data_IF_427590255466
#
_entry.id   IF_427590255466
#
_cell.length_a   1.000
_cell.length_b   1.000
_cell.length_c   1.000
_cell.angle_alpha   90.00
_cell.angle_beta   90.00
_cell.angle_gamma   90.00
#
_symmetry.space_group_name_H-M   'P 1'
#
loop_
_entity.id
_entity.type
_entity.pdbx_description
1 polymer ?
#
# COMPACT_ATOMS: atom_id res chain seq x y z
N UNK A 1 -31.93 33.56 -3.30
CA UNK A 1 -32.39 35.18 -4.34
C UNK A 1 -33.72 35.34 -4.46
N UNK A 2 -34.52 36.53 -4.41
CA UNK A 2 -35.71 36.26 -5.03
C UNK A 2 -35.88 36.06 -6.48
N UNK A 3 -36.93 35.09 -6.76
CA UNK A 3 -37.28 34.77 -7.53
C UNK A 3 -37.88 35.53 -8.28
N UNK A 4 -37.48 36.16 -9.82
CA UNK A 4 -38.31 37.01 -11.11
C UNK A 4 -39.17 36.20 -11.70
N UNK A 5 -40.66 36.13 -11.39
CA UNK A 5 -41.52 35.93 -12.16
C UNK A 5 -41.19 36.85 -13.60
N UNK A 6 -41.49 35.96 -15.01
CA UNK A 6 -41.13 37.47 -15.90
C UNK A 6 -42.54 37.61 -16.76
N UNK A 7 -44.02 36.73 -16.24
CA UNK A 7 -44.72 37.75 -16.36
C UNK A 7 -46.16 36.13 -16.10
N UNK A 8 -47.25 37.40 -15.46
CA UNK A 8 -48.10 36.30 -15.13
C UNK A 8 -49.39 36.60 -16.28
N UNK A 9 -50.03 35.34 -16.72
CA UNK A 9 -50.86 35.18 -17.78
C UNK A 9 -52.54 35.12 -17.24
N UNK A 10 -53.33 36.01 -17.40
CA UNK A 10 -54.94 35.89 -17.11
C UNK A 10 -55.39 35.60 -18.09
N UNK A 11 -56.50 34.23 -18.05
CA UNK A 11 -56.94 33.88 -18.88
C UNK A 11 -58.54 33.91 -18.33
N UNK A 12 -59.20 34.86 -18.68
CA UNK A 12 -61.13 35.07 -18.42
C UNK A 12 -61.89 33.81 -19.69
N UNK A 13 -62.40 32.74 -18.93
CA UNK A 13 -63.61 32.49 -19.25
C UNK A 13 -64.39 32.87 -18.82
N UNK A 14 -65.06 33.77 -20.20
CA UNK A 14 -66.31 34.70 -19.89
C UNK A 14 -67.88 33.31 -20.10
N UNK A 15 -67.49 31.93 -19.87
CA UNK A 15 -68.37 30.93 -20.50
C UNK A 15 -69.06 29.95 -19.12
N UNK A 16 -68.29 30.01 -18.08
CA UNK A 16 -68.43 28.99 -17.13
C UNK A 16 -68.82 30.13 -15.45
N UNK A 17 -70.15 29.80 -15.24
CA UNK A 17 -70.45 30.38 -13.58
C UNK A 17 -71.13 29.29 -13.18
N UNK A 18 -70.88 29.08 -12.10
CA UNK A 18 -71.31 28.14 -10.96
C UNK A 18 -71.62 29.06 -10.45
N UNK A 19 -72.78 28.78 -9.90
CA UNK A 19 -73.73 29.82 -8.73
C UNK A 19 -73.85 31.64 -9.24
N UNK A 20 -73.67 32.03 -10.03
CA UNK A 20 -73.49 33.58 -10.30
C UNK A 20 -72.16 34.53 -10.20
N UNK A 21 -71.44 33.47 -9.82
CA UNK A 21 -70.00 33.86 -9.66
C UNK A 21 -69.38 33.92 -10.82
N UNK A 22 -68.74 34.71 -11.23
CA UNK A 22 -67.48 34.39 -12.63
C UNK A 22 -66.01 33.65 -11.19
N UNK A 23 -65.69 32.47 -12.15
CA UNK A 23 -64.97 31.91 -11.52
C UNK A 23 -63.32 32.19 -12.22
N UNK A 24 -62.88 32.73 -10.84
CA UNK A 24 -61.30 32.66 -11.82
C UNK A 24 -60.65 31.88 -11.50
N UNK A 25 -59.66 31.41 -12.18
CA UNK A 25 -58.90 30.52 -12.09
C UNK A 25 -57.59 31.02 -12.24
N UNK A 26 -56.05 31.48 -11.51
CA UNK A 26 -54.57 31.31 -11.79
C UNK A 26 -53.93 30.20 -11.98
N UNK A 27 -53.71 30.42 -13.16
CA UNK A 27 -51.83 29.25 -13.40
C UNK A 27 -50.85 29.85 -13.40
N UNK A 28 -50.20 29.47 -12.03
CA UNK A 28 -49.17 30.56 -11.94
C UNK A 28 -47.49 29.02 -12.57
N UNK A 29 -47.24 28.96 -13.67
CA UNK A 29 -46.11 28.62 -13.90
C UNK A 29 -44.75 29.57 -13.45
N UNK A 30 -44.37 29.05 -12.34
CA UNK A 30 -43.21 29.59 -12.22
C UNK A 30 -41.63 29.08 -12.70
N UNK A 31 -41.24 29.13 -13.49
CA UNK A 31 -39.52 28.84 -13.86
C UNK A 31 -38.76 29.73 -13.11
N UNK A 32 -38.22 28.92 -12.25
CA UNK A 32 -37.08 29.19 -11.01
C UNK A 32 -36.12 29.24 -12.62
N UNK A 33 -34.87 30.30 -12.59
CA UNK A 33 -33.23 30.40 -12.98
C UNK A 33 -33.09 28.77 -12.13
N UNK A 34 -32.73 27.62 -12.30
CA UNK A 34 -31.73 26.72 -11.95
C UNK A 34 -30.73 27.46 -11.96
N UNK A 35 -29.97 27.54 -10.43
CA UNK A 35 -28.59 28.19 -10.76
C UNK A 35 -28.08 27.52 -11.30
N UNK A 36 -27.15 27.93 -12.17
CA UNK A 36 -25.76 27.03 -12.77
C UNK A 36 -25.57 25.97 -11.65
N UNK A 37 -25.20 24.56 -11.94
CA UNK A 37 -24.94 23.78 -10.94
C UNK A 37 -23.53 24.10 -11.00
N UNK A 38 -22.22 24.25 -9.83
CA UNK A 38 -21.11 24.66 -10.38
C UNK A 38 -19.88 23.54 -10.91
N UNK A 39 -18.77 24.07 -11.36
CA UNK A 39 -18.34 22.75 -12.18
C UNK A 39 -17.73 22.04 -11.39
N UNK A 40 -17.95 20.36 -11.75
CA UNK A 40 -17.40 19.71 -10.68
C UNK A 40 -16.27 19.42 -10.92
N UNK A 41 -15.56 18.97 -9.87
CA UNK A 41 -13.84 18.95 -9.78
C UNK A 41 -13.54 17.35 -9.05
N UNK A 42 -12.43 17.10 -9.06
CA UNK A 42 -11.65 16.31 -8.64
C UNK A 42 -10.41 16.67 -8.27
N UNK A 43 -10.13 16.21 -6.54
CA UNK A 43 -9.01 16.86 -6.05
C UNK A 43 -8.18 15.20 -5.94
N UNK A 44 -6.95 15.40 -6.10
CA UNK A 44 -6.00 14.30 -5.75
C UNK A 44 -5.17 14.17 -5.16
N UNK A 45 -4.92 13.43 -4.22
CA UNK A 45 -4.23 13.06 -2.85
C UNK A 45 -3.50 12.36 -2.86
N UNK A 46 -2.16 12.38 -2.94
CA UNK A 46 -1.21 11.42 -2.43
C UNK A 46 -0.68 11.33 -0.77
N UNK A 47 -1.00 10.54 -0.59
CA UNK A 47 -0.48 9.82 1.25
C UNK A 47 0.06 8.78 0.89
N UNK A 48 2.24 8.94 1.07
CA UNK A 48 3.09 8.58 1.34
C UNK A 48 3.80 8.04 2.90
N UNK A 49 3.99 6.69 2.86
CA UNK A 49 4.89 6.42 3.86
C UNK A 49 5.95 5.51 3.52
N UNK A 50 7.49 6.08 4.37
CA UNK A 50 7.15 7.36 4.76
C UNK A 50 7.54 8.74 4.31
N UNK A 51 6.84 9.55 4.53
CA UNK A 51 7.52 10.57 3.76
C UNK A 51 8.86 10.86 3.50
N UNK A 52 8.87 11.20 1.93
CA UNK A 52 9.69 11.59 1.09
C UNK A 52 9.64 12.62 0.10
N UNK A 53 10.75 12.99 -0.14
CA UNK A 53 11.15 13.53 -1.67
C UNK A 53 11.23 13.49 -3.12
N UNK A 54 9.62 12.59 -3.20
CA UNK A 54 9.79 11.99 -4.14
C UNK A 54 8.32 12.43 -4.87
N UNK A 55 8.69 12.58 -5.89
CA UNK A 55 7.35 13.17 -6.81
C UNK A 55 6.53 11.78 -8.24
N UNK A 56 5.41 11.67 -7.05
CA UNK A 56 4.85 10.36 -7.96
C UNK A 56 4.00 10.98 -8.85
N UNK A 57 4.30 10.34 -10.09
CA UNK A 57 3.69 10.31 -11.58
C UNK A 57 2.30 10.13 -11.79
N UNK A 58 1.30 11.23 -12.53
CA UNK A 58 0.00 10.85 -12.62
C UNK A 58 -0.20 11.17 -13.87
N UNK A 59 -0.76 9.99 -14.63
CA UNK A 59 -1.37 10.27 -16.13
C UNK A 59 -2.68 9.64 -16.14
N UNK A 60 -3.80 10.06 -16.84
CA UNK A 60 -5.28 9.87 -17.55
C UNK A 60 -6.16 10.75 -17.83
N UNK A 61 -7.14 10.56 -17.71
CA UNK A 61 -8.08 12.07 -18.06
C UNK A 61 -7.84 12.99 -17.31
N UNK A 62 -7.08 13.60 -16.91
CA UNK A 62 -7.07 14.64 -16.03
C UNK A 62 -5.82 15.71 -16.84
N UNK A 63 -4.51 14.95 -17.78
CA UNK A 63 -3.58 15.06 -18.18
C UNK A 63 -2.15 14.41 -17.30
N UNK A 64 -1.29 14.83 -17.36
CA UNK A 64 -0.11 14.22 -16.66
C UNK A 64 0.10 15.34 -15.80
N UNK A 65 0.39 15.01 -14.43
CA UNK A 65 1.02 16.04 -13.55
C UNK A 65 1.49 15.14 -12.31
N UNK A 66 2.31 15.67 -11.13
CA UNK A 66 3.02 15.16 -9.88
C UNK A 66 2.42 15.54 -8.73
N UNK A 67 2.75 14.90 -7.76
CA UNK A 67 2.47 15.00 -6.32
C UNK A 67 3.04 14.50 -5.60
N UNK A 68 3.44 15.04 -4.32
CA UNK A 68 4.59 14.82 -3.35
C UNK A 68 4.36 14.66 -2.23
N UNK A 69 4.43 13.85 -0.89
CA UNK A 69 4.06 13.97 0.40
C UNK A 69 5.66 14.43 1.30
N UNK A 70 5.87 14.92 0.62
CA UNK A 70 7.50 15.66 1.75
C UNK A 70 7.29 16.00 2.71
N UNK A 71 7.79 15.90 3.88
CA UNK A 71 8.15 16.28 5.15
C UNK A 71 9.34 16.40 5.84
N UNK A 72 10.31 16.86 5.87
CA UNK A 72 9.47 18.82 5.40
C UNK A 72 9.73 19.04 4.20
N UNK A 73 8.99 19.86 3.39
CA UNK A 73 8.90 20.70 2.26
C UNK A 73 10.18 20.53 1.63
N UNK A 74 10.30 19.50 0.46
CA UNK A 74 11.43 19.90 -0.34
C UNK A 74 11.79 20.87 -0.97
N UNK A 75 10.90 21.81 -1.28
CA UNK A 75 10.78 23.33 -2.29
C UNK A 75 11.02 22.86 -3.54
N UNK A 76 10.25 22.05 -4.26
CA UNK A 76 9.76 21.79 -5.51
C UNK A 76 8.53 22.75 -5.68
N UNK A 77 8.01 22.45 -6.73
CA UNK A 77 6.48 23.09 -7.33
C UNK A 77 5.26 22.32 -6.97
N UNK A 78 5.87 20.96 -6.75
CA UNK A 78 4.53 19.84 -6.25
C UNK A 78 4.37 20.06 -4.91
N UNK A 79 2.58 19.56 -4.67
CA UNK A 79 2.36 19.48 -3.20
C UNK A 79 1.35 18.24 -2.80
N UNK A 80 1.19 18.30 -2.13
CA UNK A 80 0.63 16.57 -1.44
C UNK A 80 -0.93 16.59 -2.34
N UNK A 81 -1.71 17.43 -3.05
CA UNK A 81 -2.88 17.59 -3.45
C UNK A 81 -2.96 18.59 -4.52
N UNK A 82 -3.91 18.34 -5.40
CA UNK A 82 -4.03 19.27 -6.58
C UNK A 82 -5.89 19.10 -6.71
N UNK A 83 -6.64 19.98 -7.21
CA UNK A 83 -8.05 19.88 -7.48
C UNK A 83 -7.73 20.22 -9.36
N UNK A 84 -8.10 19.51 -9.62
CA UNK A 84 -9.07 19.70 -10.79
C UNK A 84 -10.64 20.32 -11.61
N UNK A 85 -10.70 21.13 -12.39
CA UNK A 85 -12.02 21.29 -12.81
C UNK A 85 -12.36 20.08 -13.98
N UNK A 86 -13.43 20.12 -14.01
CA UNK A 86 -13.58 18.75 -15.19
C UNK A 86 -14.65 18.97 -15.26
N UNK A 87 -15.18 18.35 -16.68
CA UNK A 87 -16.81 17.64 -17.30
C UNK A 87 -17.25 16.85 -16.31
N UNK A 88 -18.69 16.93 -16.59
CA UNK A 88 -19.51 15.97 -15.86
C UNK A 88 -19.17 14.43 -16.59
N UNK A 89 -18.90 12.86 -16.27
CA UNK A 89 -18.73 12.39 -17.13
C UNK A 89 -17.21 11.18 -16.22
N UNK A 90 -16.68 10.67 -17.42
CA UNK A 90 -16.20 9.47 -17.09
C UNK A 90 -15.04 9.80 -16.70
N UNK A 91 -14.27 9.68 -15.26
CA UNK A 91 -12.76 10.11 -15.63
C UNK A 91 -12.05 8.85 -14.50
N UNK A 92 -10.41 8.81 -15.72
CA UNK A 92 -9.26 8.04 -15.07
C UNK A 92 -8.12 8.23 -14.71
N UNK A 93 -7.92 8.02 -13.48
CA UNK A 93 -6.89 8.53 -13.21
C UNK A 93 -5.24 6.93 -12.67
N UNK A 94 -4.58 7.35 -13.45
CA UNK A 94 -3.41 6.41 -13.13
C UNK A 94 -2.06 7.21 -12.45
N UNK A 95 -1.96 5.97 -11.42
CA UNK A 95 -0.46 6.27 -10.79
C UNK A 95 0.62 5.83 -11.70
N UNK A 96 1.90 6.31 -11.56
CA UNK A 96 3.23 5.38 -12.24
C UNK A 96 4.03 5.36 -10.78
N UNK A 97 4.17 4.01 -10.05
CA UNK A 97 4.94 3.79 -9.04
C UNK A 97 6.31 3.79 -9.43
N UNK A 98 7.09 4.97 -8.55
CA UNK A 98 8.61 4.56 -7.82
C UNK A 98 9.02 3.19 -8.18
N UNK A 99 10.28 3.17 -8.21
CA UNK A 99 10.52 1.50 -7.54
C UNK A 99 10.43 1.52 -6.06
N UNK A 100 10.20 -0.10 -6.00
CA UNK A 100 10.62 -0.48 -4.83
C UNK A 100 8.81 0.23 -3.90
N UNK A 101 8.13 0.96 -4.32
CA UNK A 101 7.04 1.38 -3.90
C UNK A 101 6.03 0.74 -4.59
N UNK A 102 5.02 0.33 -3.22
CA UNK A 102 3.73 0.26 -3.54
C UNK A 102 2.35 1.08 -3.08
N UNK A 103 1.36 0.60 -4.15
CA UNK A 103 0.16 1.17 -4.24
C UNK A 103 -0.88 0.45 -3.24
N UNK A 104 -0.99 1.10 -1.92
CA UNK A 104 -1.72 0.13 -1.83
C UNK A 104 -3.27 0.44 -1.27
N UNK A 105 -3.59 1.26 -1.49
CA UNK A 105 -4.93 1.81 -1.69
C UNK A 105 -5.30 3.05 -2.29
N UNK A 106 -6.48 3.06 -3.00
CA UNK A 106 -7.01 3.91 -3.79
C UNK A 106 -8.19 3.96 -3.15
N UNK A 107 -8.90 4.92 -2.34
CA UNK A 107 -10.18 5.85 -2.21
C UNK A 107 -10.61 6.94 -2.53
N UNK A 108 -11.79 6.60 -2.99
CA UNK A 108 -12.18 7.80 -3.66
C UNK A 108 -13.94 8.36 -3.53
N UNK A 109 -14.23 9.61 -3.22
CA UNK A 109 -15.71 9.84 -2.18
C UNK A 109 -16.79 10.23 -3.14
N UNK A 110 -16.62 9.30 -4.22
CA UNK A 110 -17.89 9.65 -5.61
C UNK A 110 -19.11 8.83 -5.32
N UNK A 111 -20.03 9.83 -5.32
CA UNK A 111 -21.49 9.61 -5.23
C UNK A 111 -21.75 8.51 -5.95
N UNK A 112 -21.25 8.35 -7.33
CA UNK A 112 -21.64 7.43 -8.49
C UNK A 112 -20.84 6.50 -8.36
N UNK A 113 -20.29 5.88 -7.21
CA UNK A 113 -19.10 5.18 -7.22
C UNK A 113 -18.10 5.14 -7.82
N UNK A 114 -16.72 4.40 -7.98
CA UNK A 114 -15.36 4.13 -8.64
C UNK A 114 -15.64 2.91 -8.88
N UNK A 115 -14.30 2.53 -9.49
CA UNK A 115 -13.85 1.16 -10.06
C UNK A 115 -12.27 1.81 -9.59
N UNK A 116 -11.61 0.63 -8.63
CA UNK A 116 -10.36 0.56 -8.54
C UNK A 116 -9.58 -0.45 -8.84
N UNK A 117 -8.44 -0.39 -9.69
CA UNK A 117 -7.53 -1.39 -9.86
C UNK A 117 -6.34 -0.97 -9.79
N UNK A 118 -5.47 -1.83 -8.73
CA UNK A 118 -4.47 -1.93 -7.92
C UNK A 118 -3.41 -2.33 -8.50
N UNK A 119 -3.72 -3.32 -9.68
CA UNK A 119 -2.88 -4.00 -10.47
C UNK A 119 -2.30 -3.05 -11.43
N UNK A 120 -3.65 -2.40 -12.20
CA UNK A 120 -2.79 -1.68 -13.43
C UNK A 120 -2.85 -0.11 -12.70
N UNK A 121 -2.69 0.26 -10.82
CA UNK A 121 -2.06 1.41 -10.40
C UNK A 121 -3.60 2.40 -10.90
N UNK A 122 -4.94 2.21 -11.08
CA UNK A 122 -5.77 3.07 -11.79
C UNK A 122 -7.21 2.78 -10.81
N UNK A 123 -7.66 4.10 -10.91
CA UNK A 123 -8.81 4.42 -10.60
C UNK A 123 -9.93 5.16 -12.13
N UNK A 124 -11.37 4.44 -12.03
CA UNK A 124 -12.00 5.05 -12.76
C UNK A 124 -13.53 5.53 -11.84
N UNK A 125 -13.81 6.72 -12.00
CA UNK A 125 -15.20 7.17 -11.40
C UNK A 125 -15.94 8.00 -12.42
N UNK A 126 -17.29 7.96 -11.38
CA UNK A 126 -17.79 8.84 -12.40
C UNK A 126 -18.42 10.09 -11.68
N UNK A 127 -18.39 11.05 -12.22
CA UNK A 127 -18.56 12.42 -11.50
C UNK A 127 -19.56 13.32 -12.07
N UNK A 128 -20.93 13.45 -11.28
CA UNK A 128 -21.94 14.40 -11.81
C UNK A 128 -21.53 15.96 -11.72
N UNK A 129 -22.45 16.88 -12.10
CA UNK A 129 -22.27 18.49 -12.41
C UNK A 129 -22.98 18.70 -11.36
N UNK A 130 -21.89 19.18 -10.41
CA UNK A 130 -22.11 19.93 -9.39
C UNK A 130 -20.90 19.18 -8.17
N UNK A 131 -20.40 17.90 -8.50
CA UNK A 131 -19.92 17.06 -7.08
C UNK A 131 -18.56 17.37 -7.10
N UNK A 132 -17.89 17.29 -6.16
CA UNK A 132 -16.60 17.92 -5.51
C UNK A 132 -15.84 16.22 -5.33
N UNK A 133 -15.23 15.73 -5.72
CA UNK A 133 -14.87 13.79 -5.78
C UNK A 133 -12.97 14.50 -4.85
N UNK A 134 -13.20 13.89 -3.48
CA UNK A 134 -11.90 13.82 -3.53
C UNK A 134 -11.20 12.01 -3.93
N UNK A 135 -10.09 11.91 -4.56
CA UNK A 135 -9.38 10.92 -3.93
C UNK A 135 -8.17 10.57 -4.45
N UNK A 136 -8.11 9.63 -3.16
CA UNK A 136 -6.31 9.35 -2.41
C UNK A 136 -6.09 8.15 -2.55
N UNK A 137 -4.91 8.36 -3.10
CA UNK A 137 -3.38 7.54 -3.50
C UNK A 137 -3.15 6.86 -2.19
N UNK A 138 -2.59 5.51 -1.64
CA UNK A 138 -1.85 5.53 -0.32
C UNK A 138 -0.64 4.89 -0.87
N UNK A 139 0.36 5.49 -0.59
CA UNK A 139 1.74 4.71 -1.36
C UNK A 139 2.80 4.42 -0.26
N UNK A 140 3.28 2.90 -0.37
CA UNK A 140 4.11 2.88 0.55
C UNK A 140 5.03 2.25 0.23
N UNK A 141 6.62 2.34 0.68
CA UNK A 141 7.94 2.18 0.50
C UNK A 141 7.75 0.09 1.16
N UNK A 142 7.93 -0.40 -0.07
CA UNK A 142 7.88 -1.49 0.23
C UNK A 142 8.74 -2.01 1.74
N UNK A 143 8.79 -3.18 2.39
CA UNK A 143 9.31 -3.74 3.43
C UNK A 143 9.55 -5.20 2.90
N UNK A 144 11.11 -5.37 3.55
CA UNK A 144 11.86 -6.70 3.29
C UNK A 144 12.32 -7.15 4.76
N UNK A 145 12.44 -8.88 4.23
CA UNK A 145 12.76 -9.58 5.33
C UNK A 145 13.77 -10.25 4.98
N UNK A 146 14.79 -9.66 5.50
CA UNK A 146 16.31 -10.99 4.69
C UNK A 146 16.69 -12.22 6.00
N UNK A 147 16.63 -12.92 5.72
CA UNK A 147 16.36 -14.24 6.59
C UNK A 147 17.97 -15.06 6.29
N UNK A 148 18.79 -15.29 7.69
CA UNK A 148 19.98 -16.20 7.46
C UNK A 148 19.63 -17.44 8.17
N UNK A 149 19.65 -18.61 8.03
CA UNK A 149 19.71 -20.15 8.64
C UNK A 149 20.95 -20.20 8.76
N UNK A 150 21.56 -20.47 9.85
CA UNK A 150 22.75 -21.09 10.50
C UNK A 150 22.98 -22.85 11.43
N UNK A 151 23.78 -23.08 11.35
CA UNK A 151 23.98 -24.31 12.13
C UNK A 151 24.96 -23.78 13.54
N UNK A 152 23.52 -23.86 14.39
CA UNK A 152 24.49 -23.20 16.23
C UNK A 152 25.41 -24.17 16.35
N UNK A 153 26.65 -24.79 16.10
CA UNK A 153 27.41 -25.79 16.54
C UNK A 153 27.54 -25.43 18.15
N UNK A 154 27.87 -24.71 18.59
CA UNK A 154 28.36 -24.07 19.68
C UNK A 154 27.06 -23.97 20.58
N UNK A 155 25.51 -24.45 19.88
CA UNK A 155 24.29 -23.55 20.98
C UNK A 155 24.31 -22.74 21.76
N UNK A 156 24.81 -21.48 20.99
CA UNK A 156 24.52 -19.87 21.95
C UNK A 156 24.10 -19.62 21.58
N UNK A 157 22.69 -19.71 20.64
CA UNK A 157 21.64 -19.17 19.91
C UNK A 157 22.37 -17.56 19.58
N UNK A 158 23.80 -17.37 18.63
CA UNK A 158 23.62 -16.13 18.42
C UNK A 158 24.79 -17.08 16.78
N UNK A 159 24.31 -15.98 15.84
CA UNK A 159 25.39 -15.98 14.65
C UNK A 159 26.60 -15.77 14.94
N UNK A 160 27.98 -16.91 15.29
CA UNK A 160 28.90 -16.72 14.93
C UNK A 160 29.51 -16.49 13.82
N UNK A 161 30.83 -16.28 13.66
CA UNK A 161 31.87 -15.72 12.39
C UNK A 161 32.63 -17.09 12.50
N UNK A 162 32.14 -17.83 11.54
CA UNK A 162 32.86 -19.19 10.94
C UNK A 162 31.19 -20.63 11.07
N UNK A 163 30.46 -20.11 11.75
CA UNK A 163 29.07 -21.03 11.72
C UNK A 163 28.66 -21.28 10.60
N UNK A 164 28.60 -22.92 9.92
CA UNK A 164 27.93 -23.38 8.76
C UNK A 164 26.71 -22.59 8.05
N UNK A 165 26.46 -21.68 7.00
CA UNK A 165 25.38 -21.36 6.20
C UNK A 165 24.47 -22.75 6.19
N UNK A 166 23.03 -22.60 6.09
CA UNK A 166 22.37 -23.90 6.17
C UNK A 166 21.57 -23.58 4.81
N UNK A 167 21.56 -24.62 3.74
CA UNK A 167 21.07 -24.24 2.38
C UNK A 167 19.96 -25.20 2.00
N UNK A 168 19.13 -24.53 1.35
CA UNK A 168 17.88 -26.08 0.80
C UNK A 168 16.58 -25.69 2.16
N UNK A 169 16.84 -24.85 3.25
CA UNK A 169 15.97 -24.99 4.00
C UNK A 169 14.87 -24.48 3.46
N UNK A 170 13.75 -24.31 4.18
CA UNK A 170 12.40 -23.89 3.77
C UNK A 170 12.04 -22.58 4.95
N UNK A 171 11.55 -21.43 4.41
CA UNK A 171 11.05 -20.60 5.19
C UNK A 171 9.83 -20.78 4.56
N UNK A 172 8.63 -19.66 5.26
CA UNK A 172 6.88 -19.88 5.37
C UNK A 172 7.19 -18.16 5.95
N UNK A 173 6.26 -17.46 5.08
CA UNK A 173 5.99 -16.17 5.67
C UNK A 173 4.51 -16.49 5.18
N UNK A 174 3.73 -16.13 6.49
CA UNK A 174 2.54 -15.72 6.98
C UNK A 174 1.96 -14.66 7.04
N UNK A 175 0.99 -13.76 7.04
CA UNK A 175 -0.02 -12.91 7.59
C UNK A 175 -0.26 -12.77 8.79
N UNK A 176 -0.65 -11.91 9.66
CA UNK A 176 -1.43 -11.91 11.25
C UNK A 176 -2.19 -13.11 11.67
N UNK A 177 -2.77 -13.23 10.43
CA UNK A 177 -4.57 -14.36 10.11
C UNK A 177 -3.79 -16.15 10.22
N UNK A 178 -2.44 -15.97 10.42
CA UNK A 178 -2.16 -17.65 9.50
C UNK A 178 -2.14 -17.98 8.08
N UNK A 179 -2.66 -16.95 7.34
CA UNK A 179 -2.61 -17.53 5.73
C UNK A 179 -1.17 -17.12 5.42
N UNK A 180 -1.03 -18.62 4.49
CA UNK A 180 0.54 -18.88 4.21
C UNK A 180 0.46 -18.11 2.63
N UNK A 181 1.39 -16.74 2.61
CA UNK A 181 1.83 -15.49 1.92
C UNK A 181 2.59 -16.45 1.17
N UNK A 182 3.85 -16.81 1.12
CA UNK A 182 4.94 -17.46 0.30
C UNK A 182 5.74 -18.49 1.46
N UNK A 183 6.29 -19.33 0.27
CA UNK A 183 7.52 -20.64 0.68
C UNK A 183 8.52 -19.90 0.18
N UNK A 184 9.52 -20.33 0.77
CA UNK A 184 11.06 -19.93 0.35
C UNK A 184 11.86 -21.02 0.21
N UNK A 185 13.00 -21.50 -0.59
CA UNK A 185 14.21 -21.99 0.00
C UNK A 185 15.43 -21.49 0.30
N UNK A 186 16.34 -21.38 1.17
CA UNK A 186 17.85 -20.98 1.61
C UNK A 186 18.79 -21.23 0.26
N UNK A 187 19.32 -20.45 -0.27
CA UNK A 187 20.44 -20.25 -1.13
C UNK A 187 21.77 -21.55 -0.35
N UNK A 188 22.77 -21.53 -1.23
CA UNK A 188 23.80 -21.99 -0.70
C UNK A 188 24.54 -21.05 0.16
N UNK A 189 24.07 -19.82 0.53
CA UNK A 189 24.81 -18.86 1.53
C UNK A 189 24.16 -18.90 2.86
N UNK A 190 23.15 -19.62 2.68
CA UNK A 190 21.71 -20.27 4.06
C UNK A 190 20.61 -19.00 3.89
N UNK A 191 20.94 -17.91 2.88
CA UNK A 191 20.30 -16.89 2.87
C UNK A 191 18.42 -17.09 1.88
N UNK A 192 17.88 -16.26 2.33
CA UNK A 192 16.50 -15.78 1.19
C UNK A 192 15.76 -14.24 1.48
N UNK A 193 15.31 -13.82 0.61
CA UNK A 193 14.68 -12.33 0.85
C UNK A 193 12.82 -12.51 0.80
N UNK A 194 12.09 -12.28 1.24
CA UNK A 194 11.13 -11.45 0.75
C UNK A 194 11.23 -9.73 0.88
N UNK A 195 10.15 -9.47 -0.61
CA UNK A 195 10.35 -8.46 -0.86
C UNK A 195 8.78 -7.30 -1.19
N UNK A 196 8.56 -6.75 -1.92
CA UNK A 196 6.86 -6.13 -1.47
C UNK A 196 5.75 -6.20 -0.75
N UNK A 197 6.77 -6.29 0.49
CA UNK A 197 5.75 -6.32 1.63
C UNK A 197 4.86 -5.11 1.96
N UNK A 198 4.07 -4.65 2.31
CA UNK A 198 3.34 -3.80 2.84
C UNK A 198 3.24 -3.65 4.00
N UNK A 199 3.24 -2.34 4.35
CA UNK A 199 3.04 -2.39 6.19
C UNK A 199 2.01 -3.26 7.16
N UNK A 200 2.24 -4.11 7.87
CA UNK A 200 1.43 -5.41 8.38
C UNK A 200 2.51 -6.13 9.70
N UNK A 201 1.82 -7.20 10.14
CA UNK A 201 2.19 -8.03 10.83
C UNK A 201 2.48 -9.35 10.26
N UNK A 202 3.45 -9.79 10.59
CA UNK A 202 3.98 -11.05 10.02
C UNK A 202 4.54 -11.99 10.72
N UNK A 203 3.95 -13.26 10.25
CA UNK A 203 5.07 -14.36 10.46
C UNK A 203 6.22 -15.16 9.95
N UNK A 204 6.88 -15.43 10.44
CA UNK A 204 8.13 -15.89 9.62
C UNK A 204 8.49 -16.89 10.35
N UNK A 205 8.54 -18.25 9.81
CA UNK A 205 8.70 -19.70 10.11
C UNK A 205 9.55 -19.99 9.40
N UNK A 206 10.34 -21.19 9.88
CA UNK A 206 11.59 -21.89 9.08
C UNK A 206 10.31 -23.68 9.48
N UNK A 207 10.50 -24.46 8.19
CA UNK A 207 10.27 -25.99 8.27
C UNK A 207 12.03 -26.74 8.82
N UNK A 208 11.44 -27.51 9.90
CA UNK A 208 12.90 -28.14 10.44
C UNK A 208 12.95 -29.46 9.35
N UNK A 209 14.09 -29.94 9.09
CA UNK A 209 14.76 -31.12 8.73
C UNK A 209 14.50 -32.36 9.64
N UNK A 210 14.18 -33.66 8.88
CA UNK A 210 14.58 -34.60 10.37
C UNK A 210 16.50 -34.25 10.72
N UNK A 211 15.77 -34.82 11.98
CA UNK A 211 17.49 -35.01 13.08
C UNK A 211 18.07 -33.56 12.98
N UNK A 212 17.23 -32.37 13.11
CA UNK A 212 17.24 -30.90 13.19
C UNK A 212 16.01 -30.55 14.43
N UNK A 213 16.58 -29.58 15.03
CA UNK A 213 16.03 -28.80 16.26
C UNK A 213 16.08 -27.57 15.90
N UNK A 214 15.10 -26.18 16.01
CA UNK A 214 15.54 -25.19 16.05
C UNK A 214 16.09 -24.69 17.48
N UNK A 215 17.34 -24.32 17.81
CA UNK A 215 17.62 -23.24 19.15
C UNK A 215 17.26 -21.89 19.18
N UNK A 216 16.99 -21.49 18.34
CA UNK A 216 16.32 -19.81 17.90
C UNK A 216 15.57 -19.96 17.19
N UNK A 217 14.79 -19.60 16.95
CA UNK A 217 13.38 -18.96 17.88
C UNK A 217 13.04 -20.52 18.65
N UNK A 218 13.51 -21.21 20.18
CA UNK A 218 13.24 -22.41 20.72
C UNK A 218 11.89 -22.44 21.13
N UNK A 219 10.90 -21.91 20.82
CA UNK A 219 9.46 -21.98 20.84
C UNK A 219 9.06 -22.12 19.77
N UNK A 220 7.93 -22.88 19.62
CA UNK A 220 7.02 -23.69 18.70
C UNK A 220 6.05 -22.71 18.55
N UNK A 221 5.93 -22.43 17.58
CA UNK A 221 4.05 -21.74 17.46
C UNK A 221 3.60 -22.40 17.51
N UNK A 222 1.73 -22.67 18.24
CA UNK A 222 1.25 -23.65 18.04
C UNK A 222 0.38 -23.92 17.30
N UNK A 223 0.02 -22.22 16.65
CA UNK A 223 -1.06 -22.45 15.26
C UNK A 223 -0.37 -23.20 13.80
N UNK A 224 0.85 -22.81 13.69
CA UNK A 224 1.08 -23.12 12.18
C UNK A 224 2.37 -24.92 13.07
N UNK A 225 2.66 -24.73 14.37
CA UNK A 225 3.50 -25.56 14.59
C UNK A 225 4.73 -25.92 13.72
N UNK A 226 5.39 -24.80 13.68
CA UNK A 226 7.01 -24.49 13.22
C UNK A 226 7.51 -23.18 14.15
N UNK A 227 8.77 -23.34 14.19
CA UNK A 227 9.37 -22.35 14.93
C UNK A 227 9.23 -21.18 13.90
N UNK A 228 8.93 -20.06 14.52
CA UNK A 228 8.26 -18.48 13.71
C UNK A 228 9.27 -17.18 15.07
N UNK A 229 9.16 -16.03 14.18
CA UNK A 229 9.22 -14.94 14.53
C UNK A 229 8.39 -14.56 13.94
N UNK A 230 7.19 -13.39 14.97
CA UNK A 230 6.42 -12.53 14.61
C UNK A 230 6.91 -11.43 14.46
N UNK A 231 6.58 -10.53 13.37
CA UNK A 231 7.06 -9.49 13.23
C UNK A 231 6.24 -8.10 12.77
N UNK A 232 6.20 -6.96 13.45
CA UNK A 232 5.63 -5.59 12.51
C UNK A 232 6.65 -5.05 11.85
N UNK A 233 6.17 -4.40 10.58
CA UNK A 233 7.00 -3.75 9.77
C UNK A 233 6.05 -2.88 9.40
N UNK A 234 6.73 -1.32 9.69
CA UNK A 234 6.21 -0.18 9.16
C UNK A 234 6.74 0.33 7.57
N UNK A 235 6.48 0.96 6.74
CA UNK A 235 6.34 1.23 5.70
C UNK A 235 8.30 1.54 5.92
N UNK A 236 8.67 0.70 4.89
CA UNK A 236 10.28 1.07 4.34
C UNK A 236 10.98 0.63 5.17
N UNK A 237 10.87 -0.53 6.46
CA UNK A 237 11.90 -1.11 6.68
C UNK A 237 12.28 -2.28 6.27
N UNK A 238 13.35 -3.01 6.88
CA UNK A 238 13.96 -4.05 6.58
C UNK A 238 14.27 -4.71 8.30
N UNK A 239 13.73 -5.99 8.03
CA UNK A 239 13.67 -6.90 8.91
C UNK A 239 14.92 -8.14 8.58
N UNK A 240 16.19 -7.68 9.74
CA UNK A 240 17.03 -9.11 9.77
C UNK A 240 16.58 -10.12 10.30
N UNK A 241 15.93 -11.36 9.89
CA UNK A 241 15.66 -12.58 10.81
C UNK A 241 16.58 -13.44 10.77
N UNK A 242 16.93 -14.06 11.66
CA UNK A 242 17.98 -15.30 12.05
C UNK A 242 17.60 -16.35 12.60
N UNK A 243 17.71 -17.70 12.03
CA UNK A 243 17.51 -18.93 12.55
C UNK A 243 18.69 -19.87 12.84
N UNK A 244 18.49 -20.34 14.20
CA UNK A 244 20.07 -20.85 14.84
C UNK A 244 19.06 -22.29 14.86
N UNK A 245 20.46 -23.24 14.69
CA UNK A 245 19.75 -24.68 14.11
C UNK A 245 20.84 -25.44 14.95
N UNK A 246 20.82 -26.84 15.71
CA UNK A 246 21.70 -27.49 15.68
C UNK A 246 20.95 -28.88 15.71
N UNK A 247 21.68 -30.12 15.57
CA UNK A 247 21.42 -31.51 15.38
C UNK A 247 20.88 -31.85 16.62
N UNK A 248 20.13 -32.77 16.28
CA UNK A 248 19.58 -33.61 17.65
C UNK A 248 20.64 -34.65 18.37
N UNK A 249 21.17 -33.93 19.23
CA UNK A 249 22.25 -35.52 20.02
C UNK A 249 21.64 -36.17 21.17
N UNK A 250 21.33 -37.24 20.93
CA UNK A 250 21.24 -38.47 21.52
C UNK A 250 22.60 -38.69 22.37
N UNK A 251 22.72 -38.21 23.71
CA UNK A 251 23.69 -38.61 24.72
C UNK A 251 23.67 -37.97 26.19
N UNK A 252 24.49 -38.10 27.31
CA UNK A 252 24.73 -37.11 28.23
C UNK A 252 25.28 -35.76 28.64
N UNK A 253 24.08 -34.57 28.53
CA UNK A 253 25.08 -33.66 29.23
C UNK A 253 26.03 -32.76 28.08
N UNK A 254 24.85 -31.83 27.31
CA UNK A 254 25.79 -30.38 26.92
C UNK A 254 25.58 -29.40 27.76
N UNK A 255 26.67 -29.20 28.60
CA UNK A 255 26.73 -27.61 28.82
C UNK A 255 26.12 -26.98 27.92
N UNK A 256 24.89 -26.12 28.03
CA UNK A 256 24.37 -24.80 27.58
C UNK A 256 25.77 -23.95 26.93
N UNK A 257 25.80 -23.52 26.25
CA UNK A 257 26.43 -22.39 25.44
C UNK A 257 26.30 -21.10 26.17
N UNK A 258 26.84 -20.51 27.11
CA UNK A 258 26.17 -19.13 28.07
C UNK A 258 25.31 -18.91 27.10
N UNK A 259 23.79 -18.51 27.96
CA UNK A 259 23.37 -17.47 27.35
C UNK A 259 23.74 -15.98 26.60
N UNK A 260 23.88 -15.98 25.19
CA UNK A 260 24.80 -14.83 24.77
C UNK A 260 23.50 -13.79 24.72
N UNK A 261 23.37 -12.58 24.36
CA UNK A 261 22.58 -11.57 23.94
C UNK A 261 21.85 -12.30 22.62
N UNK A 262 20.68 -12.34 22.41
CA UNK A 262 20.09 -12.20 21.06
C UNK A 262 19.29 -11.92 20.10
N UNK A 263 20.22 -11.39 18.96
CA UNK A 263 19.56 -10.78 17.99
C UNK A 263 18.41 -11.63 16.78
N UNK A 264 17.90 -12.52 17.35
CA UNK A 264 17.13 -13.48 16.07
C UNK A 264 16.16 -12.83 15.32
N UNK A 265 16.15 -11.12 15.73
CA UNK A 265 15.24 -10.19 14.69
C UNK A 265 15.62 -9.02 14.74
N UNK A 266 16.11 -8.17 13.86
CA UNK A 266 16.70 -6.51 14.12
C UNK A 266 15.61 -6.41 13.03
N UNK A 267 14.79 -5.12 13.26
CA UNK A 267 14.34 -4.41 12.18
C UNK A 267 15.04 -3.10 12.82
N UNK A 268 15.03 -2.44 11.47
CA UNK A 268 15.90 -0.94 10.93
C UNK A 268 14.93 -0.78 9.92
N UNK A 269 14.91 0.86 9.79
CA UNK A 269 14.37 1.37 8.88
C UNK A 269 15.77 1.24 7.25
N UNK A 270 14.94 1.24 5.87
CA UNK A 270 16.32 1.43 4.66
C UNK A 270 16.88 2.72 4.60
N UNK A 271 17.96 2.42 5.14
CA UNK A 271 18.85 3.70 5.38
C UNK A 271 18.87 4.30 4.35
N UNK A 272 19.02 5.60 4.58
CA UNK A 272 18.40 6.82 3.15
C UNK A 272 19.67 6.42 2.07
N UNK A 273 20.28 5.76 1.58
CA UNK A 273 20.85 5.42 0.47
C UNK A 273 20.33 5.79 -0.75
N UNK A 274 20.17 7.09 -1.24
CA UNK A 274 20.00 8.12 -2.36
C UNK A 274 19.15 7.06 -3.35
N UNK A 275 17.58 7.21 -3.19
CA UNK A 275 16.83 6.46 -4.42
C UNK A 275 17.13 6.13 -5.51
N UNK A 276 17.53 4.77 -5.88
CA UNK A 276 17.81 3.92 -6.83
C UNK A 276 16.82 4.33 -7.84
N UNK A 277 16.44 5.66 -7.82
CA UNK A 277 15.07 6.10 -9.09
C UNK A 277 15.60 7.11 -9.37
N UNK A 278 17.12 7.30 -9.53
CA UNK A 278 17.34 8.85 -10.37
C UNK A 278 16.45 8.26 -11.96
N UNK A 279 16.47 7.33 -12.70
CA UNK A 279 15.63 6.79 -13.59
C UNK A 279 14.29 6.84 -13.54
N UNK A 280 13.68 7.15 -12.60
CA UNK A 280 11.94 7.80 -12.37
C UNK A 280 11.77 9.25 -12.09
N UNK A 281 12.63 9.53 -11.36
CA UNK A 281 13.19 11.22 -11.34
C UNK A 281 13.07 11.72 -12.14
N UNK A 282 14.20 10.94 -13.10
CA UNK A 282 14.59 11.70 -14.30
C UNK A 282 15.04 10.71 -15.65
N UNK A 283 13.97 11.09 -16.93
CA UNK A 283 13.65 9.29 -17.69
C UNK A 283 14.88 9.62 -18.73
N UNK A 284 16.27 10.05 -18.24
CA UNK A 284 17.43 9.35 -18.89
C UNK A 284 18.70 8.96 -18.33
N UNK A 285 18.38 9.07 -16.92
CA UNK A 285 19.67 8.19 -15.83
C UNK A 285 19.84 6.81 -16.01
N UNK A 286 20.78 6.63 -16.28
CA UNK A 286 21.47 5.20 -16.30
C UNK A 286 21.34 3.95 -15.00
N UNK A 287 20.27 3.63 -14.60
CA UNK A 287 19.76 2.91 -13.59
C UNK A 287 19.89 1.45 -13.51
N UNK A 288 21.59 1.14 -13.47
CA UNK A 288 22.17 -0.16 -13.77
C UNK A 288 23.13 -0.55 -12.44
N UNK A 289 22.63 -0.78 -11.35
CA UNK A 289 22.96 -1.16 -10.11
C UNK A 289 22.18 -2.58 -10.03
N UNK A 290 22.62 -3.89 -10.46
CA UNK A 290 22.14 -4.89 -9.74
C UNK A 290 22.13 -5.55 -8.48
N UNK A 291 21.65 -4.91 -7.54
CA UNK A 291 21.38 -5.81 -5.96
C UNK A 291 21.87 -7.09 -6.15
N UNK A 292 23.04 -7.45 -5.15
CA UNK A 292 23.60 -8.89 -5.07
C UNK A 292 22.93 -9.98 -4.17
N UNK A 293 21.78 -9.81 -4.26
CA UNK A 293 20.63 -11.02 -3.46
C UNK A 293 20.38 -11.85 -4.31
N UNK A 294 20.76 -12.81 -4.40
CA UNK A 294 20.55 -14.12 -5.31
C UNK A 294 19.42 -15.42 -4.97
N UNK A 295 17.75 -14.70 -3.97
CA UNK A 295 16.93 -15.12 -4.21
C UNK A 295 16.02 -14.00 -3.81
N UNK A 296 15.00 -13.28 -4.69
CA UNK A 296 13.99 -12.84 -4.26
C UNK A 296 12.24 -12.95 -4.62
N UNK A 297 11.57 -12.63 -3.31
CA UNK A 297 10.05 -13.50 -3.28
C UNK A 297 9.78 -12.14 -3.83
N UNK A 298 8.93 -11.97 -4.77
CA UNK A 298 7.77 -10.73 -5.03
C UNK A 298 6.83 -11.06 -4.11
N UNK A 299 5.77 -10.99 -3.55
CA UNK A 299 4.66 -11.11 -2.96
C UNK A 299 3.51 -10.23 -4.03
N UNK A 300 2.65 -10.53 -5.02
CA UNK A 300 1.81 -9.79 -5.51
C UNK A 300 0.90 -8.72 -4.43
N UNK A 301 0.94 -7.26 -4.81
CA UNK A 301 0.20 -6.38 -4.62
C UNK A 301 -1.59 -6.75 -4.31
N UNK A 302 -1.27 -7.51 -2.76
CA UNK A 302 -3.18 -7.67 -2.50
C UNK A 302 -4.08 -6.73 -2.34
N UNK A 303 -5.07 -6.53 -2.98
CA UNK A 303 -6.55 -5.75 -2.40
C UNK A 303 -6.40 -5.51 -0.95
N UNK A 304 -6.45 -4.99 -0.17
CA UNK A 304 -6.84 -5.09 1.45
C UNK A 304 -8.24 -4.65 0.90
N UNK A 305 -9.32 -5.72 1.31
CA UNK A 305 -10.99 -5.36 0.93
C UNK A 305 -11.49 -4.71 2.18
#
# INVERSE_FOLDING_TARGET
APVAARYVRYAFDDRTLLDGMHGWAVELEVFGIRAAASDPTITVVVDAAPTRRLNFRFTGTLGDFRLDDAVPDDGDPYENSRTFTVEAGTHTIREQLPNRWLLTMISCDSSMGSVVDLTTQRVTLTVAQGDHVRCTFVNQKENVVDVVLYHDQNRNRRNNNGEPRLSGWTVLLYDDTNNLLATALSNTAGRLQFSRLPAATYKVCEELPDEWMALHPSTIDATVNKPCYSLTLEAGQVARVRFGNGLIRHGPGLTPGGEGEDDGVVIEDEENSYDDNEGYENPGADDSEPSTYTLRIYLPLIAKD
#
